data_IF_725979376852
#
_entry.id   IF_725979376852
#
_cell.length_a   1.000
_cell.length_b   1.000
_cell.length_c   1.000
_cell.angle_alpha   90.00
_cell.angle_beta   90.00
_cell.angle_gamma   90.00
#
_symmetry.space_group_name_H-M   'P 1'
#
loop_
_entity.id
_entity.type
_entity.pdbx_description
1 polymer ?
#
# COMPACT_ATOMS: atom_id res chain seq x y z
N UNK A 1 -54.28 19.81 3.41
CA UNK A 1 -55.51 18.97 2.28
C UNK A 1 -54.88 18.07 1.76
N UNK A 2 -55.56 16.81 1.60
CA UNK A 2 -56.02 15.58 0.82
C UNK A 2 -54.68 14.86 0.75
N UNK A 3 -54.84 13.76 1.18
CA UNK A 3 -55.31 12.44 1.00
C UNK A 3 -55.34 11.83 -0.42
N UNK A 4 -54.59 11.02 -0.65
CA UNK A 4 -55.47 10.11 -1.73
C UNK A 4 -54.65 8.50 -1.68
N UNK A 5 -55.05 7.37 -1.24
CA UNK A 5 -55.00 6.32 -0.69
C UNK A 5 -55.13 5.30 -1.97
N UNK A 6 -54.56 4.87 -2.24
CA UNK A 6 -55.00 3.70 -3.54
C UNK A 6 -55.06 2.51 -3.25
N UNK A 7 -55.74 1.78 -2.39
CA UNK A 7 -55.67 0.15 -2.15
C UNK A 7 -55.85 -0.28 -3.46
N UNK A 8 -55.57 -2.17 -3.81
CA UNK A 8 -56.38 -2.72 -4.36
C UNK A 8 -56.16 -3.47 -5.68
N UNK A 9 -55.22 -4.71 -5.58
CA UNK A 9 -55.57 -5.81 -6.23
C UNK A 9 -55.36 -7.09 -6.31
N UNK A 10 -56.30 -7.56 -5.58
CA UNK A 10 -56.01 -8.80 -5.18
C UNK A 10 -56.40 -10.16 -6.23
N UNK A 11 -55.64 -10.51 -6.70
CA UNK A 11 -55.95 -11.79 -7.80
C UNK A 11 -55.99 -13.58 -7.34
N UNK A 12 -57.27 -14.01 -6.70
CA UNK A 12 -56.59 -15.20 -6.04
C UNK A 12 -56.61 -16.17 -7.73
N UNK A 13 -55.48 -16.95 -7.77
CA UNK A 13 -55.94 -18.55 -8.63
C UNK A 13 -55.88 -19.22 -7.88
N UNK A 14 -56.70 -19.98 -7.80
CA UNK A 14 -56.95 -21.47 -7.19
C UNK A 14 -56.48 -22.37 -8.41
N UNK A 15 -55.85 -23.15 -8.48
CA UNK A 15 -55.86 -24.62 -8.86
C UNK A 15 -54.59 -25.07 -9.23
N UNK A 16 -54.05 -26.45 -8.91
CA UNK A 16 -53.38 -27.11 -8.91
C UNK A 16 -52.82 -27.86 -7.95
N UNK A 17 -53.50 -29.18 -7.51
CA UNK A 17 -53.26 -30.45 -6.35
C UNK A 17 -51.82 -30.80 -7.30
N UNK A 18 -50.79 -30.58 -7.00
CA UNK A 18 -49.86 -31.26 -7.11
C UNK A 18 -48.58 -31.89 -6.05
N UNK A 19 -48.71 -32.83 -5.67
CA UNK A 19 -47.95 -33.23 -4.35
C UNK A 19 -46.26 -32.92 -5.02
N UNK A 20 -45.87 -31.75 -4.87
CA UNK A 20 -44.14 -31.33 -4.81
C UNK A 20 -43.52 -31.11 -3.38
N UNK A 21 -43.16 -32.19 -3.40
CA UNK A 21 -41.63 -31.92 -1.99
C UNK A 21 -41.79 -30.18 -1.89
N UNK A 22 -41.70 -29.87 -0.09
CA UNK A 22 -41.52 -28.51 -0.03
C UNK A 22 -40.03 -28.45 -0.17
N UNK A 23 -39.89 -27.45 -1.25
CA UNK A 23 -38.24 -26.88 -1.14
C UNK A 23 -37.75 -26.86 0.14
N UNK A 24 -36.82 -27.50 0.54
CA UNK A 24 -35.91 -27.65 1.56
C UNK A 24 -35.02 -26.09 1.14
N UNK A 25 -35.62 -25.04 1.84
CA UNK A 25 -34.85 -23.81 2.43
C UNK A 25 -33.60 -24.14 3.06
N UNK A 26 -31.88 -24.75 2.15
CA UNK A 26 -31.06 -24.56 3.19
C UNK A 26 -30.93 -23.36 3.16
N UNK A 27 -30.92 -22.96 4.87
CA UNK A 27 -30.31 -21.59 4.94
C UNK A 27 -28.90 -21.66 5.04
N UNK A 28 -28.61 -21.21 3.78
CA UNK A 28 -27.39 -20.66 3.58
C UNK A 28 -26.68 -19.87 4.69
N UNK A 29 -26.67 -20.38 5.68
CA UNK A 29 -25.52 -19.90 6.82
C UNK A 29 -24.41 -18.94 6.11
N UNK A 30 -25.23 -17.69 5.72
CA UNK A 30 -23.44 -16.62 5.51
C UNK A 30 -22.29 -16.37 5.92
N UNK A 31 -21.64 -17.68 5.83
CA UNK A 31 -20.37 -17.62 6.72
C UNK A 31 -19.63 -16.58 6.75
N UNK A 32 -19.41 -15.55 7.11
CA UNK A 32 -19.03 -14.22 7.32
C UNK A 32 -17.48 -14.62 7.07
N UNK A 33 -17.34 -15.19 5.64
CA UNK A 33 -15.74 -15.39 4.91
C UNK A 33 -15.24 -14.41 5.91
N UNK A 34 -14.55 -14.20 7.10
CA UNK A 34 -13.18 -12.81 7.20
C UNK A 34 -12.41 -13.09 6.40
N UNK A 35 -12.59 -11.59 5.55
CA UNK A 35 -11.51 -11.31 4.81
C UNK A 35 -10.08 -12.17 5.51
N UNK A 36 -9.40 -12.90 4.60
CA UNK A 36 -8.59 -13.53 4.51
C UNK A 36 -7.57 -12.06 4.30
N UNK A 37 -6.67 -11.10 5.79
CA UNK A 37 -5.82 -10.32 5.19
C UNK A 37 -4.63 -10.82 4.04
N UNK A 38 -4.82 -10.21 3.17
CA UNK A 38 -4.11 -11.11 2.25
C UNK A 38 -2.04 -10.61 2.79
N UNK A 39 -1.11 -11.33 2.49
CA UNK A 39 0.02 -11.04 3.08
C UNK A 39 0.46 -10.46 2.17
N UNK A 40 2.17 -9.35 2.64
CA UNK A 40 2.04 -8.36 1.68
C UNK A 40 3.06 -9.07 0.61
N UNK A 41 2.81 -8.23 -0.77
CA UNK A 41 4.00 -9.17 -2.22
C UNK A 41 5.23 -8.71 -1.27
N UNK A 42 6.48 -9.34 -1.90
CA UNK A 42 7.64 -9.11 -2.16
C UNK A 42 7.83 -7.91 -2.77
N UNK A 43 8.33 -7.07 -1.91
CA UNK A 43 9.44 -5.91 -2.96
C UNK A 43 10.71 -5.95 -3.26
N UNK A 44 10.71 -5.92 -5.10
CA UNK A 44 12.06 -6.27 -5.38
C UNK A 44 12.81 -5.04 -6.15
N UNK A 45 14.57 -4.42 -5.73
CA UNK A 45 14.49 -3.26 -6.18
C UNK A 45 16.22 -3.15 -6.46
N UNK A 46 16.23 -2.30 -7.24
CA UNK A 46 17.88 -2.15 -7.61
C UNK A 46 18.52 -1.98 -6.59
N UNK A 47 19.61 -2.40 -6.25
CA UNK A 47 20.62 -2.01 -5.02
C UNK A 47 22.41 -2.08 -5.80
N UNK A 48 22.79 -1.33 -5.47
CA UNK A 48 24.32 -1.46 -6.03
C UNK A 48 25.42 -2.92 -5.58
N UNK A 49 26.55 -2.79 -6.59
CA UNK A 49 26.89 -4.14 -6.25
C UNK A 49 27.98 -3.77 -5.10
N UNK A 50 28.29 -2.66 -4.59
CA UNK A 50 28.83 -2.37 -3.24
C UNK A 50 28.03 -2.11 -2.20
N UNK A 51 26.97 -2.40 -2.41
CA UNK A 51 25.81 -1.79 -1.23
C UNK A 51 26.31 -3.16 -0.41
N UNK A 52 26.50 -2.33 1.51
CA UNK A 52 26.26 -3.68 2.49
C UNK A 52 24.83 -3.64 2.84
N UNK A 53 24.54 -5.25 3.18
CA UNK A 53 22.70 -5.14 4.04
C UNK A 53 23.20 -5.08 5.13
N UNK A 54 22.40 -4.31 5.66
CA UNK A 54 22.45 -3.93 7.33
C UNK A 54 20.89 -4.47 8.19
N UNK A 55 21.13 -4.58 9.15
CA UNK A 55 20.27 -5.38 10.01
C UNK A 55 19.40 -4.12 10.28
N UNK A 56 17.98 -4.11 10.62
CA UNK A 56 16.94 -3.31 10.84
C UNK A 56 16.60 -3.54 12.01
N UNK A 57 15.92 -2.66 12.90
CA UNK A 57 15.25 -3.12 13.91
C UNK A 57 13.79 -2.87 13.79
N UNK A 58 13.45 -3.76 13.35
CA UNK A 58 11.69 -4.32 12.24
C UNK A 58 11.70 -4.84 11.25
N UNK A 59 10.51 -4.86 10.60
CA UNK A 59 10.00 -5.28 9.47
C UNK A 59 10.82 -4.89 8.01
N UNK A 60 11.63 -5.01 7.50
CA UNK A 60 12.27 -4.55 6.29
C UNK A 60 13.98 -4.59 5.74
N UNK A 61 14.43 -4.27 4.91
CA UNK A 61 15.69 -4.37 4.45
C UNK A 61 16.37 -2.87 4.41
N UNK A 62 17.99 -3.00 4.66
CA UNK A 62 18.36 -1.95 4.57
C UNK A 62 20.10 -1.83 4.31
N UNK A 63 19.98 -1.11 2.95
CA UNK A 63 21.74 -1.20 2.86
C UNK A 63 22.04 -0.07 2.41
N UNK A 64 23.75 0.06 2.41
CA UNK A 64 24.39 1.11 2.60
C UNK A 64 25.39 1.36 1.73
N UNK A 65 25.73 2.31 1.12
CA UNK A 65 27.15 2.19 0.74
C UNK A 65 27.51 4.35 0.33
N UNK A 66 28.87 3.85 0.38
CA UNK A 66 29.37 5.38 1.07
C UNK A 66 28.53 6.16 1.88
N UNK A 67 28.09 7.04 2.00
CA UNK A 67 27.51 7.62 2.84
C UNK A 67 25.59 7.65 2.71
N UNK A 68 25.19 6.84 2.15
CA UNK A 68 24.07 6.70 1.73
C UNK A 68 22.82 5.44 2.19
N UNK A 69 21.77 5.74 2.37
CA UNK A 69 21.61 4.65 3.22
C UNK A 69 19.95 4.31 2.40
N UNK A 70 19.79 3.43 2.12
CA UNK A 70 18.60 2.72 1.40
C UNK A 70 17.76 1.73 2.50
N UNK A 71 16.06 2.32 2.43
CA UNK A 71 15.07 1.70 3.49
C UNK A 71 14.26 0.94 3.03
N UNK A 72 14.08 -0.75 2.83
CA UNK A 72 12.66 -0.84 2.58
C UNK A 72 11.90 -1.49 2.87
N UNK A 73 10.41 -0.73 3.16
CA UNK A 73 10.05 -1.20 4.54
C UNK A 73 8.23 -1.57 3.80
N UNK A 74 7.70 -2.51 4.15
CA UNK A 74 6.38 -2.39 3.80
C UNK A 74 5.59 -2.18 5.58
N UNK A 75 4.21 -1.58 5.29
CA UNK A 75 3.21 -1.02 6.46
C UNK A 75 2.32 -1.32 5.73
N UNK A 76 1.29 -1.93 6.80
CA UNK A 76 -0.10 -2.25 6.69
C UNK A 76 -0.70 -0.55 5.70
N UNK A 77 -1.69 -1.11 4.89
CA UNK A 77 -2.58 0.41 4.22
C UNK A 77 -3.20 0.65 5.32
N UNK A 78 -3.54 1.93 4.65
CA UNK A 78 -4.58 3.25 5.72
C UNK A 78 -3.92 4.47 4.84
N UNK A 79 -3.73 5.36 6.44
CA UNK A 79 -3.76 6.73 6.35
C UNK A 79 -2.35 6.75 5.75
N UNK A 80 -1.77 7.13 4.62
CA UNK A 80 -1.22 7.45 3.56
C UNK A 80 -0.33 8.69 4.64
N UNK A 81 -0.74 9.73 5.29
CA UNK A 81 -0.19 10.45 6.23
C UNK A 81 0.69 9.92 7.19
N UNK A 82 -0.10 9.06 7.58
CA UNK A 82 0.79 8.05 8.90
C UNK A 82 2.11 7.40 8.43
N UNK A 83 1.87 6.65 7.87
CA UNK A 83 2.72 6.21 6.85
C UNK A 83 4.11 7.08 6.76
N UNK A 84 3.88 8.16 6.01
CA UNK A 84 5.17 8.74 5.18
C UNK A 84 5.50 9.44 6.48
N UNK A 85 4.89 9.88 7.76
CA UNK A 85 4.99 10.33 9.10
C UNK A 85 6.01 9.35 9.74
N UNK A 86 5.77 7.94 9.83
CA UNK A 86 6.60 6.70 10.11
C UNK A 86 8.20 6.64 9.40
N UNK A 87 8.15 6.96 8.15
CA UNK A 87 8.93 6.97 6.91
C UNK A 87 10.04 8.18 7.21
N UNK A 88 9.32 8.84 7.58
CA UNK A 88 10.54 10.29 7.47
C UNK A 88 10.85 11.13 8.74
N UNK A 89 9.58 10.83 9.72
CA UNK A 89 10.04 10.93 11.22
C UNK A 89 9.24 12.57 11.17
N UNK A 90 8.90 13.11 9.82
CA UNK A 90 8.47 14.56 9.85
C UNK A 90 6.78 15.06 9.99
N UNK A 91 6.26 15.86 10.62
CA UNK A 91 5.31 16.20 10.30
C UNK A 91 4.65 16.31 9.27
N UNK A 92 3.60 15.59 8.17
CA UNK A 92 3.13 15.35 6.74
C UNK A 92 2.54 16.43 6.57
N UNK A 93 1.85 17.33 7.64
CA UNK A 93 1.64 18.83 6.90
C UNK A 93 2.56 19.68 6.43
N UNK A 94 3.86 19.30 6.38
CA UNK A 94 5.01 20.16 6.30
C UNK A 94 5.70 19.32 4.99
N UNK A 95 5.18 18.32 4.64
CA UNK A 95 6.22 17.78 3.47
C UNK A 95 5.29 18.07 2.09
N UNK A 96 5.74 18.25 1.05
CA UNK A 96 5.13 18.60 -0.15
C UNK A 96 5.18 17.07 -1.03
N UNK A 97 4.14 16.21 -1.10
CA UNK A 97 3.97 15.35 -1.52
C UNK A 97 3.77 15.58 -3.18
N UNK A 98 3.85 14.53 -4.03
CA UNK A 98 4.00 14.45 -5.58
C UNK A 98 2.96 12.90 -5.52
N UNK A 99 1.53 13.08 -5.65
CA UNK A 99 0.76 11.78 -5.88
C UNK A 99 0.58 11.98 -7.88
N UNK A 100 0.96 10.28 -8.06
CA UNK A 100 0.74 9.91 -9.42
C UNK A 100 0.45 8.36 -9.28
N UNK A 101 -0.02 8.04 -10.52
CA UNK A 101 -0.30 6.48 -10.77
C UNK A 101 0.54 6.08 -11.80
N UNK A 102 0.96 4.68 -11.47
CA UNK A 102 1.55 3.57 -12.29
C UNK A 102 1.34 2.38 -12.26
N UNK A 103 0.72 1.96 -13.60
CA UNK A 103 0.37 0.55 -13.81
C UNK A 103 -0.58 0.10 -12.99
N UNK A 104 -1.57 1.10 -12.25
CA UNK A 104 -2.53 0.91 -11.24
C UNK A 104 -2.72 0.78 -10.00
N UNK A 105 -0.92 1.42 -9.77
CA UNK A 105 -1.16 1.20 -8.87
C UNK A 105 -0.54 2.95 -7.96
N UNK A 106 -0.78 3.42 -6.76
CA UNK A 106 -1.11 5.02 -6.54
C UNK A 106 0.44 5.25 -5.95
N UNK A 107 1.29 5.92 -6.60
CA UNK A 107 2.46 6.55 -5.83
C UNK A 107 2.45 8.11 -5.08
N UNK A 108 3.34 7.94 -4.03
CA UNK A 108 3.30 9.06 -3.57
C UNK A 108 4.76 9.13 -3.60
N UNK A 109 5.78 10.42 -3.95
CA UNK A 109 6.70 10.56 -3.70
C UNK A 109 7.04 12.09 -2.69
N UNK A 110 8.25 12.13 -1.53
CA UNK A 110 8.41 13.37 -1.21
C UNK A 110 10.00 13.44 -1.02
N UNK A 111 9.84 14.80 -0.21
CA UNK A 111 11.75 15.15 -0.14
C UNK A 111 11.77 15.90 0.91
N UNK A 112 12.37 15.68 1.70
CA UNK A 112 12.95 16.62 3.32
C UNK A 112 14.24 16.30 3.76
N UNK A 113 14.52 17.38 4.51
CA UNK A 113 15.51 17.45 5.46
C UNK A 113 15.32 17.42 6.43
N UNK A 114 16.60 16.63 6.95
CA UNK A 114 17.09 16.95 8.53
C UNK A 114 18.11 17.27 9.12
N UNK A 115 18.05 17.58 9.87
CA UNK A 115 19.03 18.70 10.49
C UNK A 115 19.54 18.40 12.20
N UNK A 116 21.13 17.53 12.25
CA UNK A 116 21.69 17.58 13.81
C UNK A 116 22.86 18.17 13.51
N UNK A 117 23.29 17.50 14.68
CA UNK A 117 24.82 18.31 14.90
C UNK A 117 26.09 17.61 14.25
N UNK A 118 25.14 16.58 13.78
CA UNK A 118 26.54 15.75 12.66
C UNK A 118 26.30 16.57 11.02
N UNK A 119 25.45 17.24 11.03
CA UNK A 119 25.29 17.72 10.09
C UNK A 119 23.33 18.03 8.94
N UNK A 120 23.18 18.24 7.98
CA UNK A 120 21.97 18.17 7.31
C UNK A 120 22.26 16.78 6.17
N UNK A 121 21.21 15.91 6.88
CA UNK A 121 20.30 14.54 5.94
C UNK A 121 19.49 14.80 5.01
N UNK A 122 19.75 14.69 3.99
CA UNK A 122 18.30 14.85 3.06
C UNK A 122 17.64 13.56 2.85
N UNK A 123 16.31 13.38 2.55
CA UNK A 123 15.74 11.96 2.70
C UNK A 123 14.74 12.19 1.14
N UNK A 124 15.02 11.03 0.93
CA UNK A 124 13.89 11.06 -0.36
C UNK A 124 12.90 9.99 -0.28
N UNK A 125 12.01 9.89 -0.39
CA UNK A 125 10.88 8.60 -0.22
C UNK A 125 10.00 8.91 -1.45
N UNK A 126 9.55 7.29 -1.83
CA UNK A 126 8.62 6.66 -2.58
C UNK A 126 7.48 5.83 -1.85
N UNK A 127 6.50 5.69 -1.94
CA UNK A 127 5.60 4.92 -1.54
C UNK A 127 4.78 4.30 -2.22
N UNK A 128 4.64 3.28 -2.63
CA UNK A 128 3.48 2.29 -3.40
C UNK A 128 2.39 1.73 -2.64
N UNK A 129 1.07 2.21 -2.88
CA UNK A 129 0.10 2.12 -1.68
C UNK A 129 -0.67 0.80 -3.02
N UNK A 130 -1.16 -0.36 -3.32
CA UNK A 130 -1.83 -1.40 -3.54
C UNK A 130 -3.51 -1.60 -3.16
N UNK A 131 -3.53 -0.80 -1.82
CA UNK A 131 -5.07 -1.23 -1.11
C UNK A 131 -4.71 -1.38 -0.38
N UNK A 132 -4.22 -2.17 -0.08
CA UNK A 132 -3.73 -3.46 1.38
C UNK A 132 -2.59 -3.21 2.30
N UNK A 133 -1.44 -2.42 1.54
CA UNK A 133 -0.36 -2.43 2.05
C UNK A 133 0.41 -1.06 1.33
N UNK A 134 1.53 -0.31 2.05
CA UNK A 134 2.21 0.56 1.47
C UNK A 134 3.72 0.04 1.39
N UNK A 135 4.21 -0.24 0.41
CA UNK A 135 5.61 -0.52 0.02
C UNK A 135 6.63 0.91 -0.03
N UNK A 136 7.13 1.07 1.08
CA UNK A 136 8.17 2.20 1.16
C UNK A 136 9.68 1.94 0.94
N UNK A 137 10.24 2.72 0.03
CA UNK A 137 11.38 2.78 -0.31
C UNK A 137 11.89 4.44 0.16
N UNK A 138 12.77 4.24 1.01
CA UNK A 138 13.18 5.37 1.80
C UNK A 138 15.08 5.75 1.17
N UNK A 139 15.66 6.46 0.74
CA UNK A 139 17.27 6.87 0.54
C UNK A 139 17.60 8.44 1.68
N UNK A 140 18.19 7.99 2.37
CA UNK A 140 18.74 8.84 2.91
C UNK A 140 20.45 9.12 2.73
N UNK A 141 20.77 10.91 2.79
CA UNK A 141 22.09 10.86 2.43
C UNK A 141 22.44 12.11 2.99
N UNK A 142 23.81 12.18 3.10
CA UNK A 142 24.56 13.92 3.73
C UNK A 142 24.00 14.75 2.61
N UNK A 143 23.99 16.14 2.58
CA UNK A 143 23.73 16.85 2.01
C UNK A 143 25.22 17.05 0.97
N UNK A 144 25.09 17.49 -0.76
CA UNK A 144 26.12 17.12 -1.17
C UNK A 144 26.05 15.82 -1.96
N UNK A 145 25.72 15.01 -1.17
CA UNK A 145 25.68 13.43 -2.11
C UNK A 145 24.94 13.50 -3.28
N UNK A 146 25.46 13.36 -4.15
CA UNK A 146 24.41 12.84 -5.28
C UNK A 146 23.44 11.28 -5.05
N UNK A 147 22.84 11.48 -4.44
CA UNK A 147 21.62 10.23 -4.41
C UNK A 147 20.41 10.58 -5.27
N UNK A 148 19.99 11.77 -6.03
CA UNK A 148 18.91 11.60 -7.20
C UNK A 148 18.80 10.90 -7.88
N UNK A 149 20.42 10.40 -8.59
CA UNK A 149 20.11 9.44 -9.64
C UNK A 149 20.23 7.93 -9.47
N UNK A 150 20.74 7.77 -7.74
CA UNK A 150 20.33 6.63 -7.40
C UNK A 150 18.90 6.46 -6.72
N UNK A 151 18.50 7.17 -6.30
CA UNK A 151 16.93 7.37 -6.07
C UNK A 151 15.94 6.89 -7.22
N UNK A 152 16.31 7.58 -8.20
CA UNK A 152 15.73 7.84 -9.37
C UNK A 152 15.58 6.19 -10.28
N UNK A 153 17.05 5.41 -10.00
CA UNK A 153 16.83 4.31 -10.53
C UNK A 153 16.13 2.93 -9.81
N UNK A 154 16.04 3.50 -8.69
CA UNK A 154 15.61 2.63 -7.21
C UNK A 154 14.33 2.36 -7.27
N UNK A 155 13.49 3.60 -7.71
CA UNK A 155 12.53 3.85 -7.80
C UNK A 155 11.80 3.32 -9.44
N UNK A 156 12.93 3.53 -10.49
CA UNK A 156 12.16 2.57 -11.63
C UNK A 156 12.58 1.24 -11.72
N UNK A 157 13.24 0.10 -10.55
CA UNK A 157 13.78 -0.46 -10.67
C UNK A 157 12.45 -1.54 -9.64
N UNK A 158 11.80 -0.77 -9.05
CA UNK A 158 10.73 -1.42 -8.08
C UNK A 158 9.89 -2.02 -8.89
N UNK A 159 9.84 -3.28 -8.01
CA UNK A 159 8.64 -4.26 -9.04
C UNK A 159 8.05 -5.36 -7.22
N UNK A 160 5.94 -4.87 -7.03
CA UNK A 160 5.70 -5.50 -6.05
C UNK A 160 5.35 -6.85 -6.70
N UNK A 161 5.36 -8.01 -5.97
CA UNK A 161 4.80 -9.06 -6.34
C UNK A 161 5.72 -10.45 -6.60
N UNK A 162 5.45 -11.65 -6.68
CA UNK A 162 6.81 -12.31 -6.86
C UNK A 162 7.20 -12.30 -8.34
N UNK A 163 8.32 -12.45 -7.90
CA UNK A 163 9.82 -12.72 -8.85
C UNK A 163 9.25 -13.73 -9.63
N UNK A 164 8.95 -14.10 -10.98
CA UNK A 164 8.90 -14.98 -11.41
C UNK A 164 10.18 -15.51 -11.31
N UNK A 165 10.66 -16.64 -10.92
CA UNK A 165 12.37 -17.45 -11.21
C UNK A 165 12.73 -17.47 -12.23
N UNK A 166 13.64 -16.84 -12.57
CA UNK A 166 14.01 -16.24 -14.08
C UNK A 166 13.91 -17.56 -14.78
N UNK A 167 13.46 -17.61 -16.04
CA UNK A 167 13.63 -18.34 -17.38
C UNK A 167 15.31 -18.17 -17.50
#
# INVERSE_FOLDING_TARGET
>A
MKKLCIALALALCLGGCGSGEEPVMETVTDGILEPVAAEPSAVSVWVPENAAAQTMAGEGECYTWGEKELRVQTFEGGDIRATLQSVTGMDPERLTVMEYERDGVQLYQTVWSATSDEGITLGRCMVADDGNYHYCISLLSPEGADAAGDFARICASMTIGEEEPGK
#
